data_IF_040425252827
#
_entry.id   IF_040425252827
#
_cell.length_a   1.000
_cell.length_b   1.000
_cell.length_c   1.000
_cell.angle_alpha   90.00
_cell.angle_beta   90.00
_cell.angle_gamma   90.00
#
_symmetry.space_group_name_H-M   'P 1'
#
loop_
_entity.id
_entity.type
_entity.pdbx_description
1 polymer ?
#
# COMPACT_ATOMS: atom_id res chain seq x y z
N UNK A 1 -20.09 13.89 19.72
CA UNK A 1 -20.16 13.81 17.69
C UNK A 1 -20.25 12.17 17.38
N UNK A 2 -20.85 11.64 16.33
CA UNK A 2 -21.09 10.71 15.89
C UNK A 2 -20.19 9.94 15.02
N UNK A 3 -19.35 9.82 15.29
CA UNK A 3 -18.12 9.65 13.85
C UNK A 3 -17.94 8.29 14.46
N UNK A 4 -17.38 7.27 13.28
CA UNK A 4 -17.66 5.89 13.78
C UNK A 4 -18.67 4.99 14.19
N UNK A 5 -20.25 5.11 13.65
CA UNK A 5 -21.08 4.95 14.48
C UNK A 5 -21.68 4.13 13.03
N UNK A 6 -21.82 4.23 11.80
CA UNK A 6 -21.81 3.79 10.54
C UNK A 6 -20.56 3.43 9.73
N UNK A 7 -20.03 2.54 9.75
CA UNK A 7 -18.85 2.47 8.86
C UNK A 7 -18.95 1.85 7.65
N UNK A 8 -18.48 2.16 6.24
CA UNK A 8 -18.75 1.21 5.29
C UNK A 8 -17.18 1.36 4.01
N UNK A 9 -17.19 -0.39 4.47
CA UNK A 9 -15.98 -0.69 4.35
C UNK A 9 -16.32 -0.84 2.25
N UNK A 10 -15.16 0.00 1.61
CA UNK A 10 -15.13 -0.13 0.16
C UNK A 10 -14.16 -1.09 -0.26
N UNK A 11 -14.39 -2.58 -0.22
CA UNK A 11 -13.24 -3.59 -0.95
C UNK A 11 -13.77 -4.66 -0.50
N UNK A 12 -13.57 -5.73 -0.89
CA UNK A 12 -14.50 -7.14 -0.39
C UNK A 12 -12.77 -8.36 -0.54
N UNK A 13 -11.73 -7.30 0.43
CA UNK A 13 -10.46 -8.02 0.17
C UNK A 13 -10.66 -8.93 1.70
N UNK A 14 -8.81 -9.63 1.73
CA UNK A 14 -9.14 -9.92 3.19
C UNK A 14 -9.11 -8.72 4.42
N UNK A 15 -8.47 -7.90 4.06
CA UNK A 15 -8.26 -6.76 4.38
C UNK A 15 -9.38 -5.83 5.34
N UNK A 16 -10.42 -6.15 4.11
CA UNK A 16 -11.69 -5.35 4.31
C UNK A 16 -12.45 -6.28 5.42
N UNK A 17 -12.01 -7.70 5.59
CA UNK A 17 -12.90 -8.60 6.64
C UNK A 17 -12.32 -8.52 7.78
N UNK A 18 -10.71 -8.15 7.81
CA UNK A 18 -10.26 -7.91 9.14
C UNK A 18 -10.71 -6.56 9.41
N UNK A 19 -10.69 -5.74 9.02
CA UNK A 19 -10.89 -4.33 9.36
C UNK A 19 -12.67 -4.26 10.07
N UNK A 20 -13.45 -4.73 9.15
CA UNK A 20 -14.89 -5.21 9.51
C UNK A 20 -14.89 -5.76 10.93
N UNK A 21 -13.83 -6.96 11.44
CA UNK A 21 -13.76 -7.31 12.49
C UNK A 21 -13.56 -6.30 14.09
N UNK A 22 -12.20 -5.88 13.30
CA UNK A 22 -11.83 -4.29 14.44
C UNK A 22 -12.89 -3.72 14.86
N UNK A 23 -13.31 -3.25 13.89
CA UNK A 23 -14.42 -2.02 13.90
C UNK A 23 -15.41 -2.48 14.89
N UNK A 24 -15.96 -3.82 14.62
CA UNK A 24 -17.20 -4.35 15.10
C UNK A 24 -16.51 -4.65 16.40
N UNK A 25 -15.33 -4.93 17.00
CA UNK A 25 -14.90 -5.69 18.56
C UNK A 25 -14.32 -4.57 18.97
N UNK A 26 -13.91 -3.81 18.71
CA UNK A 26 -12.95 -2.61 19.46
C UNK A 26 -14.39 -1.38 19.82
N UNK A 27 -14.77 -1.00 18.91
CA UNK A 27 -15.48 0.42 18.29
C UNK A 27 -17.08 0.73 18.48
N UNK A 28 -17.80 -1.05 18.24
CA UNK A 28 -19.14 -1.61 18.41
C UNK A 28 -20.32 -0.76 17.25
N UNK A 29 -19.24 -0.61 15.77
CA UNK A 29 -20.18 -0.25 14.73
C UNK A 29 -20.82 -1.13 14.32
N UNK A 30 -22.05 -0.47 13.47
CA UNK A 30 -22.55 -0.48 12.38
C UNK A 30 -21.62 -0.18 11.06
N UNK A 31 -21.51 -1.94 10.61
CA UNK A 31 -20.75 -2.16 9.70
C UNK A 31 -21.21 -2.61 8.58
N UNK A 32 -21.33 -1.57 7.52
CA UNK A 32 -21.38 -2.42 5.66
C UNK A 32 -19.85 -2.41 4.92
N UNK A 33 -20.04 -3.87 3.94
CA UNK A 33 -19.30 -4.05 3.08
C UNK A 33 -19.86 -3.77 1.98
N UNK A 34 -19.08 -3.26 1.04
CA UNK A 34 -19.15 -3.04 -0.76
C UNK A 34 -18.03 -3.51 -1.31
N UNK A 35 -18.28 -3.86 -2.39
CA UNK A 35 -17.14 -4.63 -3.45
C UNK A 35 -18.05 -4.53 -5.09
N UNK A 36 -16.75 -4.00 -5.97
CA UNK A 36 -17.28 -4.20 -7.37
C UNK A 36 -18.12 -5.35 -7.61
N UNK A 37 -18.60 -5.60 -8.90
CA UNK A 37 -19.51 -6.52 -9.72
C UNK A 37 -17.99 -7.52 -10.50
N UNK A 38 -17.92 -8.45 -9.64
CA UNK A 38 -17.02 -9.20 -10.83
C UNK A 38 -16.94 -10.80 -9.97
N UNK A 39 -16.37 -11.30 -10.78
CA UNK A 39 -16.32 -13.02 -10.26
C UNK A 39 -15.72 -13.01 -9.26
N UNK A 40 -14.41 -11.81 -8.53
CA UNK A 40 -14.06 -12.68 -7.43
C UNK A 40 -14.80 -11.77 -6.18
N UNK A 41 -16.01 -10.59 -6.47
CA UNK A 41 -16.07 -10.31 -5.14
C UNK A 41 -17.55 -11.43 -5.23
N UNK A 42 -18.14 -12.05 -6.49
CA UNK A 42 -19.45 -12.85 -6.42
C UNK A 42 -19.12 -13.87 -5.61
N UNK A 43 -18.18 -14.63 -5.53
CA UNK A 43 -17.71 -15.90 -4.65
C UNK A 43 -17.88 -15.53 -3.16
N UNK A 44 -17.41 -14.02 -2.59
CA UNK A 44 -17.38 -13.51 -1.78
C UNK A 44 -19.06 -13.08 -1.38
N UNK A 45 -19.73 -12.51 -1.97
CA UNK A 45 -21.05 -12.85 -1.46
C UNK A 45 -21.76 -13.49 -1.45
N UNK A 46 -21.06 -14.71 -2.76
CA UNK A 46 -21.98 -16.11 -2.49
C UNK A 46 -21.59 -16.60 -1.03
N UNK A 47 -20.44 -16.45 -0.77
CA UNK A 47 -19.99 -17.10 0.55
C UNK A 47 -20.83 -16.25 2.04
N UNK A 48 -20.76 -15.09 1.39
CA UNK A 48 -21.42 -14.24 2.72
C UNK A 48 -22.93 -14.33 3.27
N UNK A 49 -23.65 -14.82 2.05
CA UNK A 49 -25.07 -15.11 1.82
C UNK A 49 -25.50 -16.26 2.45
N UNK A 50 -24.41 -17.40 2.19
CA UNK A 50 -24.30 -18.80 2.86
C UNK A 50 -24.14 -18.93 4.24
N UNK A 51 -23.52 -17.87 5.03
CA UNK A 51 -23.06 -17.85 6.14
C UNK A 51 -23.86 -16.69 7.15
N UNK A 52 -25.42 -16.23 6.73
CA UNK A 52 -25.34 -15.27 6.86
C UNK A 52 -24.99 -13.78 7.71
N UNK A 53 -23.73 -13.40 6.73
CA UNK A 53 -23.59 -12.25 6.74
C UNK A 53 -22.18 -12.93 8.09
N UNK A 54 -22.33 -13.69 8.72
CA UNK A 54 -20.93 -14.61 9.77
C UNK A 54 -19.98 -14.26 8.70
N UNK A 55 -18.87 -13.37 9.54
CA UNK A 55 -17.83 -13.55 8.61
C UNK A 55 -16.38 -14.17 9.80
N UNK A 56 -15.52 -14.50 9.84
CA UNK A 56 -14.62 -15.07 10.64
C UNK A 56 -12.79 -14.92 10.14
N UNK A 57 -12.08 -14.19 11.26
CA UNK A 57 -11.07 -14.23 11.45
C UNK A 57 -9.39 -14.96 12.02
N UNK A 58 -8.83 -15.75 11.60
CA UNK A 58 -8.01 -16.32 12.75
C UNK A 58 -6.85 -16.11 12.63
N UNK A 59 -6.00 -16.10 13.40
CA UNK A 59 -4.52 -15.66 13.44
C UNK A 59 -3.28 -16.96 13.35
N UNK A 60 -2.45 -16.43 13.18
CA UNK A 60 -1.58 -18.05 13.29
C UNK A 60 -0.71 -17.35 14.48
N UNK A 61 -0.31 -16.89 14.80
CA UNK A 61 0.36 -16.43 16.05
C UNK A 61 -0.45 -16.10 17.25
N UNK A 62 -0.32 -16.38 18.52
CA UNK A 62 -0.74 -16.43 19.77
C UNK A 62 -0.75 -14.96 20.35
N UNK A 63 0.32 -14.30 19.95
CA UNK A 63 -0.06 -12.98 20.54
C UNK A 63 -0.85 -12.35 19.36
N UNK A 64 -1.28 -12.90 18.74
CA UNK A 64 -2.23 -11.45 17.68
C UNK A 64 -3.41 -12.38 17.81
N UNK A 65 -3.97 -12.67 19.26
CA UNK A 65 -5.09 -13.55 19.39
C UNK A 65 -6.25 -12.72 19.20
N UNK A 66 -6.02 -11.08 19.59
CA UNK A 66 -6.94 -9.98 19.68
C UNK A 66 -7.53 -9.59 18.13
N UNK A 67 -6.55 -10.06 17.12
CA UNK A 67 -7.26 -10.00 15.88
C UNK A 67 -8.19 -11.00 15.54
N UNK A 68 -8.40 -11.87 16.46
CA UNK A 68 -9.16 -12.85 15.20
C UNK A 68 -10.62 -12.79 16.31
N UNK A 69 -11.19 -13.84 15.99
CA UNK A 69 -13.00 -13.42 16.21
C UNK A 69 -14.00 -13.87 14.89
N UNK A 70 -15.49 -13.32 15.45
CA UNK A 70 -16.14 -14.14 14.58
C UNK A 70 -17.05 -13.12 14.86
N UNK A 71 -17.60 -12.29 13.53
CA UNK A 71 -18.65 -11.24 13.71
C UNK A 71 -19.41 -11.09 12.49
N UNK A 72 -20.77 -10.68 12.74
CA UNK A 72 -21.43 -10.15 11.67
C UNK A 72 -21.45 -9.14 10.66
N UNK A 73 -21.59 -8.97 9.57
CA UNK A 73 -21.73 -7.82 8.86
C UNK A 73 -23.17 -7.34 8.64
N UNK A 74 -23.27 -6.17 9.23
CA UNK A 74 -24.66 -5.84 8.81
C UNK A 74 -25.78 -5.47 7.47
N UNK A 75 -24.49 -4.68 6.41
CA UNK A 75 -25.38 -4.42 5.73
C UNK A 75 -24.32 -5.08 4.07
N UNK A 76 -24.25 -5.58 3.27
CA UNK A 76 -23.84 -5.96 2.41
C UNK A 76 -24.31 -5.56 0.87
N UNK A 77 -22.78 -5.08 -0.12
CA UNK A 77 -23.38 -4.27 -1.25
C UNK A 77 -23.01 -4.86 -2.32
N UNK A 78 -23.29 -5.41 -3.11
CA UNK A 78 -22.97 -6.05 -4.24
C UNK A 78 -23.09 -4.99 -5.54
N UNK A 79 -21.94 -3.80 -5.91
CA UNK A 79 -21.47 -2.74 -6.61
C UNK A 79 -21.62 -1.65 -6.07
N UNK A 80 -20.67 -0.82 -6.09
CA UNK A 80 -20.53 0.92 -5.32
C UNK A 80 -22.17 0.97 -5.80
N UNK A 81 -22.76 1.29 -6.85
CA UNK A 81 -24.22 2.34 -7.16
C UNK A 81 -24.83 1.65 -6.40
N UNK A 82 -24.87 0.44 -5.78
CA UNK A 82 -26.32 -0.07 -4.87
C UNK A 82 -25.92 0.52 -3.50
N UNK A 83 -25.16 1.44 -2.96
CA UNK A 83 -24.68 1.83 -1.95
C UNK A 83 -26.47 2.31 -1.21
N UNK A 84 -26.62 2.35 -0.27
CA UNK A 84 -27.76 3.08 0.51
C UNK A 84 -27.92 3.59 1.57
N UNK A 85 -28.62 3.94 2.55
CA UNK A 85 -28.33 4.46 3.72
C UNK A 85 -27.96 5.44 4.06
N UNK A 86 -27.42 6.07 5.28
CA UNK A 86 -26.39 6.90 5.82
C UNK A 86 -25.41 6.33 6.42
N UNK A 87 -23.90 6.86 6.22
CA UNK A 87 -22.80 6.76 6.47
C UNK A 87 -22.23 7.57 7.19
N UNK A 88 -21.36 7.62 8.08
CA UNK A 88 -20.96 8.41 9.06
C UNK A 88 -19.21 8.82 8.35
N UNK A 89 -18.40 7.33 8.37
CA UNK A 89 -17.06 7.28 7.79
C UNK A 89 -17.35 5.99 6.77
N UNK A 90 -16.32 6.51 5.84
CA UNK A 90 -16.30 4.75 5.07
C UNK A 90 -14.47 5.11 4.75
N UNK A 91 -14.53 3.59 4.67
CA UNK A 91 -12.65 3.22 4.40
C UNK A 91 -12.95 2.44 3.18
N UNK A 92 -11.78 3.07 2.40
CA UNK A 92 -11.21 2.58 1.59
C UNK A 92 -10.26 1.14 1.78
N UNK A 93 -10.19 0.50 1.04
CA UNK A 93 -9.90 -1.23 1.26
C UNK A 93 -9.70 -1.29 0.17
N UNK A 94 -9.89 -0.63 -1.03
CA UNK A 94 -9.43 -1.00 -2.26
C UNK A 94 -7.68 -0.66 -2.43
N UNK A 95 -7.57 -0.96 -3.58
CA UNK A 95 -6.25 -0.49 -4.20
C UNK A 95 -6.41 1.04 -4.59
N UNK A 96 -4.70 1.58 -4.51
CA UNK A 96 -5.27 3.41 -4.24
C UNK A 96 -5.42 3.98 -5.89
N UNK A 97 -5.17 2.94 -6.89
CA UNK A 97 -5.46 3.59 -8.33
C UNK A 97 -6.82 3.36 -8.36
N UNK A 98 -7.89 2.72 -7.91
CA UNK A 98 -8.92 2.45 -7.74
C UNK A 98 -9.68 3.67 -6.94
N UNK A 99 -9.16 4.60 -6.03
CA UNK A 99 -9.89 5.25 -5.32
C UNK A 99 -11.13 6.36 -5.64
N UNK A 100 -10.54 7.18 -6.56
CA UNK A 100 -11.33 7.74 -7.29
C UNK A 100 -12.36 7.38 -8.15
N UNK A 101 -11.97 5.78 -9.35
CA UNK A 101 -12.95 5.68 -9.80
C UNK A 101 -14.08 4.43 -9.13
N UNK A 102 -13.53 4.30 -7.50
CA UNK A 102 -14.88 3.80 -6.71
C UNK A 102 -15.39 5.10 -5.67
N UNK A 103 -15.07 6.12 -5.88
CA UNK A 103 -15.96 6.98 -5.09
C UNK A 103 -16.47 7.79 -5.96
N UNK A 104 -16.49 7.92 -7.37
CA UNK A 104 -17.24 8.12 -8.54
C UNK A 104 -18.31 7.00 -8.59
N UNK A 105 -18.70 6.53 -7.79
CA UNK A 105 -19.62 5.44 -8.55
C UNK A 105 -20.77 5.51 -7.32
N UNK A 106 -20.27 6.17 -6.14
CA UNK A 106 -21.13 6.50 -5.03
C UNK A 106 -22.18 7.63 -5.58
N UNK A 107 -23.26 7.20 -4.58
CA UNK A 107 -24.50 8.36 -4.71
C UNK A 107 -23.81 10.08 -4.22
N UNK A 108 -23.82 10.75 -5.10
CA UNK A 108 -23.37 12.31 -4.36
C UNK A 108 -24.09 12.76 -2.83
N UNK A 109 -25.56 12.17 -2.71
CA UNK A 109 -26.43 12.36 -1.49
C UNK A 109 -25.33 12.02 0.04
N UNK A 110 -24.81 10.15 -0.37
CA UNK A 110 -24.41 9.76 0.68
C UNK A 110 -22.88 10.67 0.62
N UNK A 111 -22.60 10.87 -0.08
CA UNK A 111 -20.56 11.66 -0.31
C UNK A 111 -20.76 13.06 0.91
N UNK A 112 -21.53 13.68 0.08
CA UNK A 112 -22.07 15.52 0.74
C UNK A 112 -22.43 15.14 2.80
N UNK A 113 -23.11 13.95 3.23
CA UNK A 113 -23.39 13.52 4.06
C UNK A 113 -21.63 13.11 5.27
N UNK A 114 -21.26 12.52 4.29
CA UNK A 114 -19.98 11.92 5.20
C UNK A 114 -19.21 13.01 6.20
N UNK A 115 -18.48 12.36 6.98
CA UNK A 115 -17.74 13.29 8.07
C UNK A 115 -16.43 12.63 8.14
N UNK A 116 -16.07 11.44 7.83
CA UNK A 116 -14.60 10.82 7.77
C UNK A 116 -14.48 9.99 6.51
N UNK A 117 -13.17 9.72 5.98
CA UNK A 117 -12.53 9.36 4.61
C UNK A 117 -11.34 8.39 5.23
N UNK A 118 -11.87 7.26 5.46
CA UNK A 118 -9.76 6.62 6.03
C UNK A 118 -9.27 6.14 4.51
N UNK A 119 -8.34 5.97 4.32
CA UNK A 119 -6.95 5.42 3.43
C UNK A 119 -6.58 4.62 4.13
N UNK A 120 -6.81 3.20 3.44
CA UNK A 120 -5.64 2.34 4.79
C UNK A 120 -4.30 1.78 3.87
N UNK A 121 -4.26 2.01 2.69
CA UNK A 121 -2.99 1.44 1.98
C UNK A 121 -3.02 2.55 1.18
N UNK A 122 -2.58 3.93 1.24
CA UNK A 122 -2.71 4.80 0.08
C UNK A 122 -1.06 4.98 -0.62
N UNK A 123 -1.18 5.34 -1.52
CA UNK A 123 0.22 6.21 -2.03
C UNK A 123 0.85 7.23 -1.45
N UNK A 124 1.85 8.19 -1.91
CA UNK A 124 2.17 9.77 -1.84
C UNK A 124 1.22 10.12 -2.63
N UNK A 125 0.52 11.13 -1.94
CA UNK A 125 -0.62 11.72 -3.03
C UNK A 125 -1.94 11.36 -2.57
N UNK A 126 -2.04 10.32 -1.86
CA UNK A 126 -3.66 9.82 -2.08
C UNK A 126 -4.51 10.51 -1.34
N UNK A 127 -4.10 11.44 -0.32
CA UNK A 127 -5.27 12.74 0.57
C UNK A 127 -5.27 13.39 -0.13
N UNK A 128 -4.30 13.73 -1.03
CA UNK A 128 -4.63 15.04 -1.74
C UNK A 128 -6.13 14.69 -3.21
N UNK A 129 -5.36 13.78 -3.59
CA UNK A 129 -6.60 13.23 -4.98
C UNK A 129 -7.44 13.19 -3.92
N UNK A 130 -7.67 12.55 -2.89
CA UNK A 130 -9.28 12.38 -2.18
C UNK A 130 -9.56 13.71 -1.63
N UNK A 131 -8.89 14.26 -1.06
CA UNK A 131 -9.20 15.85 -0.71
C UNK A 131 -10.13 16.73 -2.13
N UNK A 132 -9.17 16.48 -3.03
CA UNK A 132 -9.48 17.49 -4.55
C UNK A 132 -11.19 17.18 -5.14
N UNK A 133 -11.30 15.68 -4.85
CA UNK A 133 -12.40 15.41 -5.35
C UNK A 133 -13.59 15.60 -4.39
N UNK A 134 -13.02 15.11 -3.09
CA UNK A 134 -14.23 15.84 -2.11
C UNK A 134 -14.43 17.36 -2.03
N UNK A 135 -13.62 18.10 -2.44
CA UNK A 135 -13.82 19.87 -2.32
C UNK A 135 -15.08 20.19 -2.97
N UNK A 136 -15.45 19.29 -3.77
CA UNK A 136 -16.48 19.93 -4.88
C UNK A 136 -18.04 19.16 -4.47
N UNK A 137 -17.63 18.62 -3.02
CA UNK A 137 -19.08 17.40 -2.61
C UNK A 137 -19.24 17.70 -1.22
N UNK A 138 -18.37 17.78 -0.23
CA UNK A 138 -18.19 18.14 1.18
C UNK A 138 -16.70 18.43 1.68
N UNK A 139 -15.87 20.06 1.37
CA UNK A 139 -14.83 20.03 1.68
C UNK A 139 -14.70 19.88 3.06
N UNK A 140 -15.96 19.79 4.28
CA UNK A 140 -15.57 19.92 5.36
C UNK A 140 -15.56 18.32 5.89
N UNK A 141 -14.73 17.07 4.75
CA UNK A 141 -15.18 15.89 5.18
C UNK A 141 -13.17 15.43 5.97
N UNK A 142 -13.57 14.78 6.77
CA UNK A 142 -11.86 14.84 7.38
C UNK A 142 -11.43 13.75 6.53
N UNK A 143 -10.34 13.42 6.27
CA UNK A 143 -9.88 12.80 5.18
C UNK A 143 -8.08 12.37 6.25
N UNK A 144 -8.11 11.00 6.72
CA UNK A 144 -7.17 10.57 7.30
C UNK A 144 -6.38 9.04 6.29
N UNK A 145 -5.23 8.98 6.26
CA UNK A 145 -4.66 8.45 5.82
C UNK A 145 -3.42 7.43 6.80
N UNK A 146 -3.28 6.77 6.78
CA UNK A 146 -2.15 5.32 7.30
C UNK A 146 -1.15 5.08 6.41
N UNK A 147 -0.12 5.23 6.93
CA UNK A 147 1.08 4.61 6.18
C UNK A 147 0.91 3.11 5.24
N UNK A 148 0.02 2.75 5.88
CA UNK A 148 0.07 1.13 4.97
C UNK A 148 -1.24 0.70 6.24
N UNK A 149 -1.77 -0.78 5.52
CA UNK A 149 -2.33 -1.60 5.95
C UNK A 149 -0.95 -2.48 7.21
N UNK A 150 -1.53 -2.70 8.21
CA UNK A 150 -0.96 -3.09 9.70
C UNK A 150 -0.50 -4.56 10.19
N UNK A 151 -1.19 -5.26 8.50
CA UNK A 151 -0.95 -6.51 8.98
C UNK A 151 -0.73 -7.53 7.31
N UNK A 152 -0.47 -9.03 7.69
CA UNK A 152 -0.57 -9.75 6.37
C UNK A 152 -1.87 -10.75 6.59
N UNK A 153 -2.42 -10.35 5.84
CA UNK A 153 -3.96 -10.88 5.69
C UNK A 153 -4.29 -11.91 4.49
N UNK A 154 -4.71 -13.08 5.07
CA UNK A 154 -5.01 -13.98 3.85
C UNK A 154 -6.54 -14.65 3.73
N UNK A 155 -6.49 -15.15 2.39
CA UNK A 155 -7.87 -16.27 2.96
C UNK A 155 -7.55 -17.03 3.31
N UNK A 156 -8.29 -18.09 3.88
CA UNK A 156 -7.62 -19.16 4.73
C UNK A 156 -7.38 -20.74 4.26
N UNK A 157 -8.23 -20.16 2.69
CA UNK A 157 -7.65 -21.37 1.29
C UNK A 157 -7.52 -20.76 0.18
N UNK A 158 -7.08 -19.61 0.35
CA UNK A 158 -5.96 -18.54 -0.76
C UNK A 158 -7.60 -18.59 -1.63
N UNK A 159 -8.84 -18.60 -1.24
CA UNK A 159 -10.33 -18.45 -2.25
C UNK A 159 -11.21 -17.26 -1.06
N UNK A 160 -11.56 -16.88 -2.01
CA UNK A 160 -12.52 -15.17 -1.71
C UNK A 160 -13.68 -15.72 -1.11
N UNK A 161 -13.86 -16.14 0.32
CA UNK A 161 -14.61 -16.63 0.73
C UNK A 161 -14.93 -15.62 2.34
N UNK A 162 -15.61 -16.09 3.58
CA UNK A 162 -16.17 -15.56 5.08
C UNK A 162 -15.22 -15.58 5.68
N UNK A 163 -13.51 -16.43 5.59
CA UNK A 163 -12.45 -16.41 6.57
C UNK A 163 -11.50 -16.30 5.68
N UNK A 164 -10.81 -15.29 6.84
CA UNK A 164 -9.49 -14.96 6.53
C UNK A 164 -8.64 -15.59 7.70
N UNK A 165 -7.45 -15.24 7.09
CA UNK A 165 -6.12 -15.77 8.61
C UNK A 165 -5.13 -14.65 8.47
N UNK A 166 -4.75 -13.95 9.51
CA UNK A 166 -3.98 -12.86 9.81
C UNK A 166 -2.39 -13.34 10.35
N UNK A 167 -1.17 -13.21 9.30
CA UNK A 167 -0.51 -14.14 9.66
C UNK A 167 0.56 -13.61 10.03
N UNK A 168 0.87 -11.68 9.75
CA UNK A 168 1.63 -11.24 10.81
C UNK A 168 1.26 -9.70 11.08
N UNK A 169 1.68 -9.01 12.13
CA UNK A 169 0.80 -7.89 12.73
C UNK A 169 1.93 -6.99 12.91
N UNK A 170 2.16 -5.68 12.04
CA UNK A 170 2.91 -4.63 12.24
C UNK A 170 3.20 -3.92 13.77
N UNK A 171 4.14 -4.01 14.48
CA UNK A 171 4.40 -3.22 15.45
C UNK A 171 3.75 -1.82 15.99
N UNK A 172 4.32 -1.28 14.39
CA UNK A 172 4.48 0.50 14.37
C UNK A 172 3.35 0.57 13.08
N UNK A 173 2.28 1.26 13.08
CA UNK A 173 2.13 1.92 11.57
C UNK A 173 1.95 4.06 12.00
N UNK A 174 2.10 4.45 10.56
CA UNK A 174 2.15 6.02 11.12
C UNK A 174 0.36 6.11 10.93
N UNK A 175 -0.35 7.23 11.48
CA UNK A 175 -1.54 7.94 10.98
C UNK A 175 -1.14 9.07 10.89
N UNK A 176 -2.03 9.91 9.68
CA UNK A 176 -2.60 11.78 9.66
C UNK A 176 -3.79 12.01 9.20
N UNK A 177 -4.29 12.90 9.79
CA UNK A 177 -5.44 13.54 9.04
C UNK A 177 -5.49 15.08 8.81
N UNK A 178 -6.33 15.57 7.88
CA UNK A 178 -6.23 17.01 7.48
C UNK A 178 -6.47 17.83 8.37
N UNK A 179 -7.74 17.21 9.40
CA UNK A 179 -7.63 17.91 10.59
C UNK A 179 -7.06 17.62 11.62
N UNK A 180 -5.70 18.19 12.08
CA UNK A 180 -5.08 18.04 13.29
C UNK A 180 -5.07 19.02 13.90
N UNK A 181 -5.24 18.80 15.65
CA UNK A 181 -5.56 17.32 16.24
C UNK A 181 -7.11 16.69 15.94
N UNK A 182 -6.82 15.42 15.73
CA UNK A 182 -8.41 15.11 14.97
C UNK A 182 -8.73 13.85 16.11
N UNK A 183 -10.16 14.61 17.10
CA UNK A 183 -10.64 13.44 17.57
C UNK A 183 -10.71 11.96 17.20
N UNK A 184 -10.90 12.03 15.83
CA UNK A 184 -11.13 10.43 15.38
C UNK A 184 -9.61 9.88 14.96
N UNK A 185 -8.30 10.73 15.29
CA UNK A 185 -7.07 10.14 15.07
C UNK A 185 -7.18 9.88 16.39
N UNK A 186 -7.67 10.09 17.25
CA UNK A 186 -7.76 9.10 18.64
C UNK A 186 -8.18 8.63 18.66
N UNK A 187 -9.28 8.10 18.64
CA UNK A 187 -10.40 7.06 18.54
C UNK A 187 -9.64 5.77 17.82
N UNK A 188 -9.17 6.19 16.65
CA UNK A 188 -8.54 4.92 16.04
C UNK A 188 -7.21 4.49 17.00
N UNK A 189 -6.29 5.68 17.14
CA UNK A 189 -5.36 5.10 18.38
C UNK A 189 -5.38 4.49 19.51
N UNK A 190 -6.82 4.97 20.37
CA UNK A 190 -7.19 3.91 21.08
C UNK A 190 -7.36 2.32 20.72
N UNK A 191 -7.70 1.98 19.50
CA UNK A 191 -8.38 0.95 19.05
C UNK A 191 -7.53 0.64 18.65
N UNK A 192 -5.96 0.88 17.78
CA UNK A 192 -5.58 0.13 17.47
C UNK A 192 -3.72 -0.02 18.95
N UNK A 193 -3.99 0.82 19.71
CA UNK A 193 -3.24 -0.09 20.86
C UNK A 193 -4.41 -0.95 21.84
N UNK A 194 -5.22 -1.10 22.01
CA UNK A 194 -6.02 -2.08 22.10
C UNK A 194 -5.29 -3.56 20.86
N UNK A 195 -5.66 -3.60 20.11
CA UNK A 195 -4.63 -4.81 19.20
C UNK A 195 -2.68 -5.05 19.20
N UNK A 196 -2.48 -4.13 20.44
CA UNK A 196 -0.82 -4.27 20.19
C UNK A 196 -0.12 -3.35 19.51
N UNK A 197 -0.77 -2.39 18.58
CA UNK A 197 -0.34 -1.70 17.62
C UNK A 197 0.35 -0.32 17.90
N UNK A 198 1.47 0.11 17.69
CA UNK A 198 1.78 1.71 17.85
C UNK A 198 1.19 2.01 16.87
N UNK A 199 0.10 2.98 17.42
CA UNK A 199 0.03 4.15 16.39
C UNK A 199 0.38 5.80 16.23
N UNK A 200 1.67 6.11 15.07
CA UNK A 200 2.61 7.09 15.42
C UNK A 200 1.62 7.99 14.89
N UNK A 201 0.74 9.35 14.75
CA UNK A 201 0.69 10.13 14.59
C UNK A 201 1.23 11.50 14.04
N UNK A 202 1.07 11.46 13.04
CA UNK A 202 1.70 12.76 12.23
C UNK A 202 0.79 14.12 11.85
N UNK A 203 2.04 14.98 11.22
CA UNK A 203 0.94 16.50 11.61
C UNK A 203 -0.18 16.88 10.00
N UNK A 204 0.43 15.44 8.94
CA UNK A 204 -0.17 15.93 8.18
C UNK A 204 -0.65 14.01 7.43
N UNK A 205 -1.82 14.06 6.28
CA UNK A 205 -1.71 12.41 5.74
C UNK A 205 -0.88 12.24 4.69
N UNK A 206 -0.20 13.26 4.18
CA UNK A 206 0.24 13.09 2.93
C UNK A 206 1.90 12.68 3.49
N UNK A 207 2.59 13.25 5.27
CA UNK A 207 3.53 13.12 5.67
C UNK A 207 3.10 11.42 6.43
N UNK A 208 2.13 10.84 6.69
CA UNK A 208 2.09 9.69 7.31
C UNK A 208 2.13 8.52 5.49
N UNK A 209 1.86 8.97 4.88
CA UNK A 209 2.27 8.26 3.42
C UNK A 209 3.05 7.98 2.90
N UNK A 210 4.38 9.03 3.75
CA UNK A 210 5.43 9.30 3.15
C UNK A 210 5.96 7.96 3.58
N UNK A 211 5.48 7.26 5.32
CA UNK A 211 5.92 6.56 6.06
C UNK A 211 5.63 5.06 5.49
N UNK A 212 5.70 4.98 4.21
CA UNK A 212 5.52 3.81 3.46
C UNK A 212 6.81 3.25 2.67
N UNK A 213 6.89 1.53 3.21
CA UNK A 213 8.35 0.94 2.89
C UNK A 213 8.83 0.84 1.12
N UNK A 214 7.31 0.46 0.94
CA UNK A 214 7.22 0.03 -0.63
C UNK A 214 7.41 1.41 -1.55
N UNK A 215 7.36 2.60 -1.31
CA UNK A 215 7.85 3.64 -2.01
C UNK A 215 9.00 3.72 -2.59
N UNK A 216 9.78 3.71 -1.48
CA UNK A 216 11.66 3.36 -1.54
C UNK A 216 12.17 2.16 -2.04
N UNK A 217 11.41 0.50 -1.80
CA UNK A 217 11.95 -0.42 -1.88
C UNK A 217 11.37 -1.15 -3.26
N UNK A 218 9.98 -0.91 -3.81
CA UNK A 218 9.75 -1.70 -4.55
C UNK A 218 9.96 -1.25 -6.00
N UNK A 219 10.14 -0.08 -6.36
CA UNK A 219 10.37 -0.16 -7.73
C UNK A 219 11.53 -0.65 -8.20
N UNK A 220 12.81 -0.22 -7.45
CA UNK A 220 14.03 -1.23 -7.64
C UNK A 220 14.19 -2.42 -7.83
N UNK A 221 13.36 -3.18 -6.79
CA UNK A 221 13.22 -4.54 -6.97
C UNK A 221 12.43 -5.07 -7.56
N UNK A 222 11.48 -4.69 -8.62
CA UNK A 222 10.35 -5.06 -9.63
C UNK A 222 10.39 -4.37 -10.80
N UNK A 223 10.94 -2.99 -10.92
CA UNK A 223 11.86 -2.25 -12.11
C UNK A 223 12.86 -2.29 -12.57
N UNK A 224 13.52 -3.25 -12.98
CA UNK A 224 14.49 -3.30 -13.70
C UNK A 224 14.38 -5.07 -14.46
N UNK A 225 15.40 -4.70 -15.83
CA UNK A 225 15.57 -5.77 -16.49
C UNK A 225 15.36 -7.42 -15.71
N UNK A 226 16.22 -7.51 -14.74
CA UNK A 226 16.03 -9.41 -13.91
C UNK A 226 14.93 -9.63 -13.50
N UNK A 227 14.13 -8.62 -12.64
CA UNK A 227 12.80 -8.90 -12.22
C UNK A 227 11.60 -8.74 -13.49
N UNK A 228 11.91 -7.86 -14.12
CA UNK A 228 10.88 -7.96 -15.65
C UNK A 228 11.08 -9.13 -16.52
N UNK A 229 11.93 -9.65 -16.36
CA UNK A 229 12.40 -10.94 -17.33
C UNK A 229 11.73 -11.67 -16.21
N UNK A 230 11.77 -11.76 -14.94
CA UNK A 230 11.49 -13.08 -14.20
C UNK A 230 9.60 -12.84 -14.20
N UNK A 231 8.91 -12.03 -14.42
CA UNK A 231 7.74 -11.40 -14.37
C UNK A 231 7.25 -11.89 -15.71
N UNK A 232 7.43 -11.09 -16.41
CA UNK A 232 7.24 -11.62 -17.86
C UNK A 232 7.38 -13.00 -18.36
N UNK A 233 8.25 -13.94 -17.32
CA UNK A 233 8.30 -15.05 -17.74
C UNK A 233 9.13 -15.68 -18.75
N UNK A 234 10.28 -15.01 -18.77
CA UNK A 234 11.39 -15.20 -20.21
C UNK A 234 12.35 -15.69 -19.37
N UNK A 235 12.55 -16.38 -17.78
CA UNK A 235 13.44 -17.11 -17.06
C UNK A 235 12.80 -18.76 -16.49
N UNK A 236 13.84 -19.63 -16.77
CA UNK A 236 13.06 -21.02 -16.85
C UNK A 236 13.08 -21.65 -15.26
N UNK A 237 13.91 -21.04 -14.59
CA UNK A 237 14.04 -21.41 -13.69
C UNK A 237 13.11 -19.89 -12.39
N UNK A 238 12.95 -20.36 -11.68
CA UNK A 238 11.70 -19.99 -9.88
C UNK A 238 13.14 -18.83 -9.37
N UNK A 239 12.72 -17.62 -9.53
CA UNK A 239 13.58 -16.24 -8.95
C UNK A 239 12.87 -15.59 -7.72
N UNK A 240 13.28 -15.39 -7.00
CA UNK A 240 13.19 -14.56 -5.91
C UNK A 240 13.28 -13.01 -5.59
N UNK A 241 12.44 -12.44 -5.17
CA UNK A 241 12.67 -10.73 -4.93
C UNK A 241 14.10 -10.47 -4.56
N UNK A 242 14.26 -11.38 -2.96
CA UNK A 242 14.51 -10.61 -1.74
C UNK A 242 16.33 -11.57 -1.97
N UNK A 243 16.49 -12.36 -2.80
CA UNK A 243 17.83 -12.74 -2.95
C UNK A 243 18.92 -12.29 -3.85
N UNK A 244 20.17 -12.79 -3.66
CA UNK A 244 21.49 -11.66 -4.61
C UNK A 244 21.52 -12.57 -5.75
N UNK A 245 21.98 -11.78 -6.81
CA UNK A 245 22.38 -12.42 -7.97
C UNK A 245 22.99 -13.66 -7.94
N UNK A 246 22.80 -14.69 -9.21
CA UNK A 246 21.70 -14.42 -9.90
C UNK A 246 20.39 -15.36 -9.39
N UNK A 247 20.35 -15.48 -7.74
CA UNK A 247 18.75 -16.12 -7.45
C UNK A 247 17.32 -15.59 -7.11
N UNK A 248 18.19 -13.63 -7.09
CA UNK A 248 17.27 -12.30 -6.95
C UNK A 248 17.82 -11.33 -7.46
N UNK A 249 17.45 -10.15 -7.72
CA UNK A 249 18.05 -8.35 -8.45
C UNK A 249 19.07 -8.14 -7.37
N UNK A 250 19.14 -8.53 -6.78
CA UNK A 250 19.81 -7.48 -5.46
C UNK A 250 21.31 -7.71 -6.03
N UNK A 251 22.09 -6.57 -6.40
CA UNK A 251 23.01 -5.94 -6.65
C UNK A 251 23.71 -4.79 -6.10
N UNK A 252 24.79 -4.67 -6.38
CA UNK A 252 25.49 -3.15 -5.77
C UNK A 252 24.66 -1.91 -6.59
N UNK A 253 24.43 -2.35 -8.14
CA UNK A 253 23.33 -1.64 -8.82
C UNK A 253 22.37 -1.28 -8.51
N UNK A 254 21.43 -2.25 -8.43
CA UNK A 254 20.47 -2.31 -7.57
C UNK A 254 19.90 -1.22 -6.37
N UNK A 255 21.07 -1.29 -5.47
CA UNK A 255 21.16 -0.23 -3.87
C UNK A 255 21.46 0.54 -4.45
N UNK A 256 22.32 1.04 -5.63
CA UNK A 256 22.91 2.34 -6.04
C UNK A 256 21.36 3.29 -6.60
N UNK A 257 20.85 2.88 -7.13
CA UNK A 257 19.48 2.50 -7.85
C UNK A 257 18.21 3.45 -6.76
N UNK A 258 18.52 2.17 -5.70
CA UNK A 258 17.62 2.40 -4.55
C UNK A 258 18.06 3.31 -3.93
N UNK A 259 19.24 3.62 -3.33
CA UNK A 259 19.35 5.28 -2.99
C UNK A 259 19.46 6.07 -3.26
N UNK A 260 19.61 5.95 -4.60
CA UNK A 260 19.06 7.62 -5.88
C UNK A 260 17.66 7.87 -5.78
N UNK A 261 16.61 6.75 -5.70
CA UNK A 261 15.37 6.95 -6.07
C UNK A 261 14.91 7.60 -4.52
N UNK A 262 15.30 7.41 -3.29
CA UNK A 262 14.82 7.46 -1.89
C UNK A 262 15.40 8.55 -2.03
N UNK A 263 17.01 9.67 -2.55
CA UNK A 263 17.00 10.87 -2.23
C UNK A 263 16.09 11.68 -3.05
N UNK A 264 15.59 11.14 -4.81
CA UNK A 264 14.54 11.89 -5.48
C UNK A 264 13.44 11.88 -4.47
N UNK A 265 12.88 11.14 -4.01
CA UNK A 265 11.56 11.02 -2.87
C UNK A 265 11.95 12.55 -1.94
N UNK A 266 13.50 12.05 -1.09
CA UNK A 266 13.59 13.16 -0.49
C UNK A 266 13.34 14.28 -0.45
N UNK A 267 14.02 14.90 -1.61
CA UNK A 267 14.37 16.29 -2.07
C UNK A 267 12.37 16.82 -2.72
N UNK A 268 11.58 15.79 -2.76
CA UNK A 268 9.94 16.26 -3.31
C UNK A 268 9.48 16.54 -1.79
N UNK A 269 9.95 15.54 -0.85
CA UNK A 269 9.34 15.41 0.49
C UNK A 269 9.63 16.89 1.11
N UNK A 270 11.17 17.40 1.04
CA UNK A 270 11.47 18.72 1.55
C UNK A 270 10.86 20.14 1.12
N UNK A 271 10.45 19.93 -0.29
CA UNK A 271 10.23 20.49 -1.19
C UNK A 271 8.48 21.45 -0.34
N UNK A 272 8.05 19.92 -0.09
CA UNK A 272 6.29 20.69 0.36
C UNK A 272 6.62 20.24 2.04
N UNK A 273 8.13 20.79 2.39
CA UNK A 273 7.97 21.05 3.85
C UNK A 273 7.51 19.65 4.93
N UNK A 274 7.51 18.70 4.48
CA UNK A 274 7.03 17.15 4.93
C UNK A 274 8.41 16.96 5.64
N UNK A 275 9.21 16.56 7.04
CA UNK A 275 10.13 15.56 7.72
C UNK A 275 10.28 14.28 6.93
N UNK A 276 11.61 14.11 6.50
CA UNK A 276 12.55 13.09 5.83
C UNK A 276 12.71 12.12 6.43
N UNK A 277 12.57 10.98 5.77
CA UNK A 277 12.74 9.46 6.24
C UNK A 277 14.40 9.04 6.40
N UNK A 278 14.61 8.46 7.27
CA UNK A 278 15.96 7.90 7.45
C UNK A 278 15.47 6.31 7.35
N UNK A 279 16.12 6.21 5.91
CA UNK A 279 15.61 4.81 4.95
C UNK A 279 16.10 3.80 6.09
N UNK A 280 17.57 3.59 6.40
CA UNK A 280 17.78 2.51 7.19
C UNK A 280 16.62 2.04 8.39
N UNK A 281 17.10 3.08 9.13
CA UNK A 281 16.08 3.07 10.40
C UNK A 281 14.67 2.66 10.16
N UNK A 282 14.06 3.04 9.12
CA UNK A 282 13.21 2.96 8.75
C UNK A 282 12.64 1.40 8.53
N UNK A 283 13.55 1.12 7.50
CA UNK A 283 13.80 -0.45 7.52
C UNK A 283 14.15 -1.11 8.30
N UNK A 284 14.88 -1.15 9.16
CA UNK A 284 15.24 -1.83 10.60
C UNK A 284 14.48 -1.87 11.48
N UNK A 285 14.07 -0.62 12.12
CA UNK A 285 13.15 -0.52 13.64
C UNK A 285 11.70 -0.68 13.08
N UNK A 286 11.01 -0.38 11.82
CA UNK A 286 9.74 0.06 11.85
C UNK A 286 9.08 -0.93 10.80
N UNK A 287 10.36 -1.77 10.15
CA UNK A 287 9.62 -2.94 9.06
C UNK A 287 9.93 -4.32 9.77
N UNK A 288 11.78 -4.82 9.27
CA UNK A 288 12.16 -6.15 9.58
C UNK A 288 13.36 -5.79 10.35
N UNK A 289 13.54 -5.90 11.63
CA UNK A 289 15.02 -5.98 12.27
C UNK A 289 16.05 -6.77 11.84
N UNK A 290 17.18 -6.47 11.79
CA UNK A 290 18.69 -6.77 11.96
C UNK A 290 19.18 -7.16 13.41
N UNK A 291 20.03 -8.07 13.30
CA UNK A 291 21.01 -7.82 14.73
C UNK A 291 22.05 -7.00 14.52
N UNK A 292 22.37 -6.08 15.49
CA UNK A 292 23.19 -5.44 15.79
C UNK A 292 24.68 -5.26 15.45
N UNK A 293 25.11 -6.49 15.22
CA UNK A 293 26.29 -7.06 14.75
C UNK A 293 26.26 -7.04 13.13
N UNK A 294 24.98 -7.08 12.40
CA UNK A 294 25.15 -6.79 10.69
C UNK A 294 25.31 -5.38 10.65
N UNK A 295 24.25 -4.22 11.51
CA UNK A 295 24.47 -2.94 11.39
C UNK A 295 24.34 -1.99 12.88
N UNK A 296 24.97 -1.29 13.06
CA UNK A 296 25.15 -0.75 14.20
C UNK A 296 24.12 0.12 14.83
N UNK A 297 23.84 0.74 16.03
CA UNK A 297 22.64 1.96 15.96
C UNK A 297 23.46 3.28 15.55
N UNK A 298 24.78 3.19 15.62
CA UNK A 298 25.31 4.22 14.81
C UNK A 298 25.03 4.51 13.33
N UNK A 299 25.67 3.68 12.84
CA UNK A 299 25.45 4.08 11.65
C UNK A 299 23.57 3.95 11.22
N UNK A 300 22.99 3.51 11.83
CA UNK A 300 21.46 3.50 11.74
C UNK A 300 20.86 4.66 11.95
N UNK A 301 21.10 5.40 13.08
CA UNK A 301 20.83 6.61 13.60
C UNK A 301 21.05 8.06 12.43
N UNK A 302 22.29 7.49 12.34
CA UNK A 302 23.43 8.38 11.13
C UNK A 302 23.20 8.49 9.97
N UNK A 303 22.57 7.66 9.73
CA UNK A 303 22.77 6.84 8.14
C UNK A 303 22.43 8.33 7.21
N UNK A 304 21.42 9.57 6.86
CA UNK A 304 21.65 10.35 6.65
C UNK A 304 22.55 11.22 6.21
N UNK A 305 23.48 11.21 7.38
CA UNK A 305 24.70 12.17 7.47
C UNK A 305 25.98 11.10 6.67
N UNK A 306 25.60 9.91 6.22
CA UNK A 306 26.79 9.17 5.80
C UNK A 306 27.54 9.58 4.49
N UNK A 307 28.26 9.69 3.92
CA UNK A 307 28.79 9.32 2.51
C UNK A 307 28.32 8.04 1.80
N UNK A 308 27.50 8.35 0.32
CA UNK A 308 27.32 7.96 -0.12
C UNK A 308 27.25 6.41 -0.79
N UNK A 309 29.29 5.91 -0.62
CA UNK A 309 29.66 4.57 -0.48
C UNK A 309 28.81 3.95 0.53
N UNK A 310 29.18 4.53 1.82
CA UNK A 310 28.67 4.26 3.06
C UNK A 310 27.10 3.60 3.27
N UNK A 311 26.62 4.53 2.59
CA UNK A 311 24.86 4.60 2.86
C UNK A 311 24.73 2.90 2.00
N UNK A 312 25.36 3.28 0.41
CA UNK A 312 25.13 2.14 -0.12
C UNK A 312 25.56 1.07 0.12
N UNK A 313 26.41 0.84 0.74
CA UNK A 313 26.95 -0.42 1.61
C UNK A 313 26.01 -1.18 2.93
N UNK A 314 25.95 -0.05 3.84
CA UNK A 314 24.74 -0.37 4.85
C UNK A 314 23.58 -1.03 4.03
N UNK A 315 22.81 -0.28 2.97
CA UNK A 315 21.60 -1.13 2.49
C UNK A 315 21.89 -2.22 1.90
N UNK A 316 23.11 -2.69 0.76
CA UNK A 316 23.37 -3.88 0.33
C UNK A 316 23.64 -4.42 2.17
N UNK A 317 24.23 -4.11 2.81
CA UNK A 317 24.15 -5.66 4.66
C UNK A 317 22.96 -5.30 4.78
N UNK A 318 22.18 -4.77 4.95
CA UNK A 318 20.76 -4.79 5.63
C UNK A 318 19.86 -5.73 4.53
N UNK A 319 20.09 -5.71 3.32
CA UNK A 319 19.28 -7.00 2.85
C UNK A 319 19.98 -8.20 2.72
N UNK A 320 21.76 -8.34 2.75
CA UNK A 320 21.88 -9.33 2.86
C UNK A 320 21.93 -10.17 4.32
N UNK A 321 21.35 -9.31 5.21
CA UNK A 321 21.60 -10.08 6.79
C UNK A 321 20.03 -10.15 6.80
N UNK A 322 19.42 -10.27 5.72
CA UNK A 322 17.31 -10.55 5.59
C UNK A 322 17.50 -11.45 4.29
N UNK A 323 18.56 -12.14 4.39
CA UNK A 323 18.25 -13.62 3.20
C UNK A 323 17.70 -14.70 4.10
N UNK A 324 17.85 -14.85 5.40
CA UNK A 324 17.57 -15.53 6.27
C UNK A 324 16.77 -14.71 7.43
N UNK A 325 15.56 -15.05 8.25
CA UNK A 325 14.87 -14.83 9.33
C UNK A 325 16.34 -14.73 10.57
N UNK A 326 16.54 -13.76 11.10
CA UNK A 326 18.18 -13.95 11.85
C UNK A 326 17.46 -14.29 13.50
N UNK A 327 16.69 -14.20 13.47
CA UNK A 327 15.51 -14.07 14.99
C UNK A 327 14.47 -15.88 14.79
N UNK A 328 14.61 -16.06 13.21
CA UNK A 328 14.01 -17.27 13.49
C UNK A 328 14.85 -18.98 14.71
N UNK A 329 14.53 -19.36 15.20
CA UNK A 329 14.82 -20.81 15.36
C UNK A 329 15.34 -21.52 14.36
N UNK A 330 17.04 -21.95 14.59
CA UNK A 330 17.56 -22.72 13.38
C UNK A 330 17.64 -23.97 13.27
N UNK A 331 17.32 -24.85 12.65
CA UNK A 331 16.91 -26.29 12.04
C UNK A 331 18.19 -27.01 13.16
N UNK A 332 18.07 -28.25 13.19
CA UNK A 332 19.32 -28.77 13.83
C UNK A 332 20.41 -28.88 12.97
N UNK A 333 20.76 -28.72 11.54
CA UNK A 333 21.64 -28.73 10.75
C UNK A 333 22.17 -27.03 11.09
N UNK A 334 21.76 -26.35 11.64
CA UNK A 334 21.64 -24.69 12.07
C UNK A 334 21.16 -23.50 10.97
N UNK A 335 20.55 -24.50 9.83
CA UNK A 335 19.95 -23.41 9.27
C UNK A 335 18.70 -22.68 9.55
N UNK A 336 18.20 -20.83 9.24
CA UNK A 336 17.95 -20.55 9.73
C UNK A 336 16.35 -20.45 8.88
N UNK A 337 15.13 -20.08 9.24
CA UNK A 337 14.04 -19.80 7.88
C UNK A 337 14.70 -18.91 6.51
N UNK A 338 14.48 -19.17 5.81
CA UNK A 338 14.73 -18.72 4.57
C UNK A 338 13.40 -17.52 3.59
N UNK A 339 13.84 -16.85 4.70
CA UNK A 339 13.02 -15.18 4.70
C UNK A 339 13.44 -14.80 3.26
N UNK A 340 14.20 -14.68 2.56
CA UNK A 340 14.31 -14.16 1.17
C UNK A 340 13.35 -15.01 0.23
N UNK A 341 13.20 -16.39 0.54
CA UNK A 341 12.44 -16.87 -0.95
C UNK A 341 10.89 -16.49 -1.01
N UNK A 342 10.95 -15.42 -1.39
CA UNK A 342 9.63 -14.77 -1.89
C UNK A 342 9.43 -14.64 -3.29
N UNK A 343 8.60 -15.41 -4.37
CA UNK A 343 8.91 -15.42 -5.51
C UNK A 343 8.14 -14.31 -6.65
N UNK A 344 8.81 -14.58 -7.11
CA UNK A 344 8.26 -13.23 -8.27
C UNK A 344 6.67 -14.09 -8.66
N UNK A 345 5.57 -13.36 -8.83
CA UNK A 345 4.12 -13.36 -9.64
C UNK A 345 4.90 -13.15 -11.10
N UNK A 346 4.25 -14.09 -11.73
CA UNK A 346 4.16 -14.10 -13.25
C UNK A 346 3.14 -13.64 -13.46
N UNK A 347 2.89 -13.50 -15.05
CA UNK A 347 1.64 -13.00 -15.43
C UNK A 347 0.95 -14.19 -15.63
N UNK A 348 -0.74 -13.13 -15.80
CA UNK A 348 -1.52 -15.27 -15.27
C UNK A 348 -2.66 -14.09 -16.67
N UNK A 349 -3.61 -15.20 -16.72
CA UNK A 349 -5.13 -14.36 -17.13
C UNK A 349 -5.77 -14.40 -15.89
N UNK A 350 -6.26 -13.29 -15.72
CA UNK A 350 -7.62 -12.75 -15.10
C UNK A 350 -8.99 -13.37 -15.51
N UNK A 351 -9.49 -13.16 -14.50
CA UNK A 351 -11.03 -13.70 -14.24
C UNK A 351 -12.12 -13.00 -15.88
N UNK A 352 -11.63 -11.97 -16.27
CA UNK A 352 -12.20 -11.47 -17.73
C UNK A 352 -11.60 -11.99 -18.58
N UNK A 353 -10.22 -13.15 -18.53
CA UNK A 353 -10.68 -13.81 -19.57
C UNK A 353 -9.03 -13.14 -20.03
N UNK A 354 -8.64 -12.01 -19.87
CA UNK A 354 -7.60 -11.17 -20.53
C UNK A 354 -6.10 -11.59 -19.91
N UNK A 355 -4.99 -11.56 -20.32
CA UNK A 355 -3.64 -11.62 -19.88
C UNK A 355 -3.68 -10.65 -18.92
N UNK A 356 -2.64 -10.08 -17.82
CA UNK A 356 -2.78 -9.80 -16.89
C UNK A 356 -1.40 -9.63 -16.10
N UNK A 357 -0.69 -8.46 -15.28
CA UNK A 357 0.43 -8.58 -14.57
C UNK A 357 -0.12 -8.57 -13.27
N UNK A 358 0.91 -9.11 -12.31
CA UNK A 358 0.55 -9.42 -11.31
C UNK A 358 0.83 -7.66 -10.17
N UNK A 359 -0.03 -7.66 -9.32
CA UNK A 359 0.05 -6.29 -8.52
C UNK A 359 1.22 -5.77 -8.16
N UNK A 360 2.41 -6.59 -8.33
CA UNK A 360 3.80 -6.21 -8.47
C UNK A 360 4.46 -6.56 -9.93
N UNK A 361 4.64 -5.14 -10.28
CA UNK A 361 4.93 -4.13 -10.34
C UNK A 361 3.55 -3.32 -10.94
N UNK A 362 2.27 -3.58 -10.88
CA UNK A 362 0.94 -2.74 -11.61
C UNK A 362 1.00 -2.05 -10.58
N UNK A 363 0.97 -2.03 -9.45
CA UNK A 363 1.02 -0.75 -8.22
C UNK A 363 1.92 -0.41 -8.55
N UNK A 364 2.89 -0.41 -8.07
CA UNK A 364 4.20 0.27 -8.00
C UNK A 364 4.12 1.16 -9.23
N UNK A 365 3.80 0.91 -10.68
CA UNK A 365 3.78 1.76 -11.32
C UNK A 365 3.06 2.69 -11.32
N UNK A 366 1.80 2.83 -11.13
CA UNK A 366 1.02 3.54 -10.40
C UNK A 366 1.51 4.66 -9.40
N UNK A 367 1.88 4.48 -8.79
CA UNK A 367 2.99 5.27 -7.39
C UNK A 367 4.08 5.50 -7.53
N UNK A 368 4.70 5.09 -8.39
CA UNK A 368 6.13 5.96 -9.43
C UNK A 368 5.70 6.69 -10.36
N UNK A 369 4.98 6.73 -11.19
CA UNK A 369 4.11 7.71 -11.71
C UNK A 369 3.31 9.00 -11.19
N UNK A 370 3.43 8.76 -10.25
CA UNK A 370 2.22 9.55 -9.48
C UNK A 370 3.83 10.59 -8.66
N UNK A 371 4.90 10.21 -8.62
CA UNK A 371 5.84 10.61 -7.85
C UNK A 371 6.90 11.57 -8.62
N UNK A 372 6.65 11.09 -9.75
CA UNK A 372 7.26 11.43 -10.76
C UNK A 372 6.49 12.71 -11.42
N UNK A 373 5.03 12.59 -11.53
CA UNK A 373 4.21 13.88 -11.83
C UNK A 373 3.87 14.74 -10.40
N UNK A 374 4.47 14.36 -9.21
CA UNK A 374 4.75 15.60 -8.42
C UNK A 374 5.75 16.43 -8.59
N UNK A 375 7.03 15.27 -8.83
CA UNK A 375 8.55 15.78 -9.11
C UNK A 375 9.11 17.14 -9.95
N UNK A 376 7.89 16.80 -11.35
CA UNK A 376 7.94 17.71 -12.47
C UNK A 376 7.13 19.23 -11.74
N UNK A 377 5.99 18.27 -11.49
CA UNK A 377 5.46 19.81 -10.38
C UNK A 377 6.03 20.60 -10.05
N UNK A 378 6.90 19.75 -9.22
CA UNK A 378 7.99 20.75 -8.47
C UNK A 378 9.27 21.56 -8.94
N UNK A 379 9.03 21.56 -9.98
CA UNK A 379 10.69 21.25 -10.94
C UNK A 379 11.47 21.00 -10.42
N UNK A 380 11.39 19.20 -10.09
CA UNK A 380 12.47 18.37 -9.06
C UNK A 380 12.70 17.72 -10.29
N UNK A 381 14.32 17.37 -10.80
CA UNK A 381 14.95 16.25 -11.77
C UNK A 381 15.00 14.65 -10.73
N UNK A 382 13.94 13.62 -11.35
CA UNK A 382 13.77 12.70 -10.51
C UNK A 382 14.25 11.45 -11.97
N UNK A 383 15.82 10.96 -12.45
CA UNK A 383 16.29 10.59 -13.12
C UNK A 383 16.56 9.13 -12.87
N UNK A 384 16.12 9.28 -11.72
CA UNK A 384 16.35 7.65 -11.22
C UNK A 384 15.05 7.01 -11.33
N UNK A 385 13.85 7.46 -10.90
CA UNK A 385 12.62 7.25 -11.42
C UNK A 385 12.18 6.81 -12.87
N UNK A 386 12.89 8.39 -13.37
CA UNK A 386 12.61 8.13 -15.13
C UNK A 386 12.77 6.72 -15.65
N UNK A 387 14.04 6.30 -15.28
CA UNK A 387 14.61 5.20 -15.77
C UNK A 387 13.77 3.87 -15.25
N UNK A 388 12.86 4.16 -14.35
CA UNK A 388 12.49 2.94 -13.75
C UNK A 388 11.15 2.27 -14.72
N UNK A 389 10.48 3.81 -15.22
CA UNK A 389 9.46 3.97 -15.22
C UNK A 389 9.55 3.65 -17.02
N UNK A 390 10.83 4.23 -17.55
CA UNK A 390 10.97 3.83 -18.91
C UNK A 390 11.47 2.32 -19.25
N UNK A 391 12.24 1.92 -17.99
CA UNK A 391 12.23 0.08 -18.34
C UNK A 391 10.91 -0.54 -18.10
N UNK A 392 9.80 -0.13 -17.33
CA UNK A 392 8.60 -1.34 -17.22
C UNK A 392 7.93 -1.10 -18.58
N UNK A 393 7.93 0.55 -18.73
CA UNK A 393 6.82 0.89 -19.99
C UNK A 393 7.19 0.46 -21.25
N UNK A 394 8.99 0.31 -21.54
CA UNK A 394 9.72 -0.62 -22.56
C UNK A 394 9.09 -2.17 -22.77
N UNK A 395 8.93 -2.70 -21.43
CA UNK A 395 8.72 -3.93 -21.41
C UNK A 395 7.68 -3.98 -21.47
N UNK A 396 6.13 -3.14 -21.19
CA UNK A 396 5.10 -3.80 -21.27
C UNK A 396 4.52 -3.87 -22.55
N UNK A 397 5.05 -2.47 -23.55
CA UNK A 397 5.06 -2.75 -24.94
C UNK A 397 5.74 -3.73 -25.63
N UNK A 398 7.04 -4.14 -25.44
CA UNK A 398 7.26 -5.04 -26.29
C UNK A 398 6.14 -6.72 -25.65
N UNK A 399 5.76 -6.82 -24.42
CA UNK A 399 5.27 -8.10 -23.95
C UNK A 399 3.67 -7.62 -24.62
N UNK A 400 2.96 -5.99 -25.25
CA UNK A 400 1.95 -5.95 -25.62
C UNK A 400 1.98 -6.75 -27.23
N UNK A 401 3.41 -6.41 -27.96
CA UNK A 401 3.33 -6.61 -28.73
C UNK A 401 3.94 -8.14 -29.31
N UNK A 402 4.32 -8.92 -28.51
CA UNK A 402 4.57 -10.72 -28.76
C UNK A 402 3.37 -10.93 -28.45
N UNK A 403 2.07 -10.10 -27.77
CA UNK A 403 0.84 -11.04 -27.69
C UNK A 403 -0.02 -10.88 -28.15
N UNK A 404 0.20 -10.20 -29.54
CA UNK A 404 -1.32 -9.27 -30.18
C UNK A 404 -2.10 -10.13 -30.49
N UNK A 405 -1.93 -11.48 -30.43
CA UNK A 405 -3.22 -12.28 -30.50
C UNK A 405 -3.87 -12.78 -29.01
N UNK A 406 -3.58 -12.62 -27.85
CA UNK A 406 -4.37 -12.72 -26.89
C UNK A 406 -4.90 -11.53 -26.05
N UNK A 407 -5.76 -11.48 -25.99
CA UNK A 407 -6.77 -10.45 -24.84
C UNK A 407 -5.66 -9.82 -23.47
N UNK A 408 -5.59 -8.67 -24.25
CA UNK A 408 -4.81 -8.22 -22.96
C UNK A 408 -5.28 -6.99 -21.79
N UNK A 409 -5.23 -6.81 -21.20
CA UNK A 409 -5.43 -6.05 -19.67
C UNK A 409 -5.16 -4.72 -20.21
N UNK A 410 -5.64 -3.72 -19.80
CA UNK A 410 -4.88 -2.20 -19.49
C UNK A 410 -3.76 -2.14 -18.52
N UNK A 411 -3.42 -2.88 -18.27
CA UNK A 411 -1.67 -3.08 -17.11
C UNK A 411 -0.72 -3.07 -18.60
N UNK A 412 -1.23 -3.19 -19.68
CA UNK A 412 -0.12 -3.69 -20.75
C UNK A 412 -0.17 -2.25 -21.90
N UNK A 413 -0.72 -1.00 -21.25
CA UNK A 413 -1.09 -0.21 -21.48
C UNK A 413 -0.12 0.90 -21.00
N UNK A 414 0.57 2.08 -21.76
CA UNK A 414 0.93 3.67 -21.17
C UNK A 414 0.29 3.46 -20.64
N UNK A 415 0.30 4.07 -18.88
CA UNK A 415 -0.54 5.16 -18.34
C UNK A 415 -0.11 6.49 -18.03
N UNK A 416 -0.88 7.47 -18.52
CA UNK A 416 -0.41 8.86 -17.45
C UNK A 416 -0.42 9.18 -16.67
N UNK A 417 -1.94 9.11 -15.65
CA UNK A 417 -2.46 8.90 -14.84
C UNK A 417 -2.57 10.83 -15.01
N UNK A 418 -3.16 11.44 -15.71
CA UNK A 418 -2.77 13.05 -16.17
C UNK A 418 -4.38 13.42 -15.12
N UNK A 419 -5.41 12.86 -14.82
CA UNK A 419 -6.53 13.54 -14.32
C UNK A 419 -6.37 12.93 -12.59
N UNK A 420 -6.16 12.63 -12.08
CA UNK A 420 -5.11 11.71 -11.04
C UNK A 420 -4.07 13.24 -10.38
N UNK A 421 -2.59 12.80 -11.20
CA UNK A 421 -1.73 13.88 -11.27
C UNK A 421 -2.37 15.40 -10.76
N UNK A 422 -3.27 15.78 -11.63
CA UNK A 422 -3.86 17.28 -11.87
C UNK A 422 -4.54 17.41 -10.53
N UNK A 423 -5.21 16.73 -9.93
CA UNK A 423 -6.36 16.77 -8.46
C UNK A 423 -5.07 17.12 -7.66
N UNK A 424 -3.82 15.73 -7.63
CA UNK A 424 -3.09 15.91 -6.53
C UNK A 424 -2.28 17.16 -6.54
N UNK A 425 -1.63 17.51 -7.89
CA UNK A 425 -0.93 18.72 -7.83
C UNK A 425 -1.57 19.97 -7.17
N UNK A 426 -2.52 20.03 -7.67
CA UNK A 426 -3.79 21.26 -7.64
C UNK A 426 -3.78 21.37 -6.05
N UNK A 427 -3.80 20.25 -5.36
CA UNK A 427 -4.11 20.56 -3.47
C UNK A 427 -3.10 21.00 -2.92
N UNK A 428 -1.28 20.27 -3.66
CA UNK A 428 0.08 20.33 -3.15
C UNK A 428 0.00 21.70 -3.62
N UNK A 429 -0.37 22.57 -4.68
CA UNK A 429 -0.12 23.67 -4.93
C UNK A 429 -0.64 24.71 -3.66
N UNK A 430 -1.63 24.26 -3.61
CA UNK A 430 -2.57 25.27 -2.14
C UNK A 430 -1.65 25.03 -0.89
N UNK A 431 -1.18 23.98 -0.45
CA UNK A 431 -0.93 24.00 0.68
C UNK A 431 0.80 24.31 0.62
N UNK A 432 1.65 24.74 -0.49
CA UNK A 432 2.81 25.22 -0.65
C UNK A 432 2.40 26.83 -0.87
N UNK A 433 1.56 27.32 -1.09
CA UNK A 433 1.47 28.98 -1.42
C UNK A 433 1.61 28.77 -3.07
N UNK A 434 1.53 27.86 -3.75
CA UNK A 434 1.94 28.33 -5.16
C UNK A 434 0.52 27.92 -6.23
N UNK A 435 0.10 28.90 -6.63
CA UNK A 435 -0.83 29.34 -7.31
C UNK A 435 -0.86 29.26 -9.05
N UNK A 436 -1.36 28.77 -9.55
CA UNK A 436 -1.17 29.03 -11.05
C UNK A 436 -0.41 28.29 -11.95
N UNK A 437 -0.25 26.96 -11.58
CA UNK A 437 0.80 26.33 -12.83
C UNK A 437 -0.13 25.04 -13.21
N UNK A 438 -1.02 25.95 -13.93
CA UNK A 438 -1.62 25.13 -15.12
C UNK A 438 -0.89 24.19 -16.10
N UNK A 439 -1.22 22.96 -15.73
CA UNK A 439 -0.11 21.54 -16.86
C UNK A 439 -1.07 21.68 -18.52
#
# INVERSE_FOLDING_TARGET
>A
MRHFKRVLLLGTGPISIQLAMNFKKQLGCYVGIVGRVSVRSENFFAALNQNNHLIRVSFQNEEHQDMGGECFIDEAFYGYRKIDGEWDTIILSVTTDAYIEVLKQINNEILKKLKCIVLISPTFGSNSLVSNYMNQLNPEVEIISFSTYYGDTRWMHNKPLNHVITTAVKKKVYIGSTHYPSKNVERLYRMYEQLGIVLETMKSPIEAETRNISLYVHPPLFMNDFSLSAIFGELDSQKYVYKIYPEGPITQYLIGDMLSQWKEIMNIVEKINITDVNLLKFMTDDNYPVRLKSLSRHDIENFNHLELIHQEYLLYIRYTSLLIDPFSKPDKEGRYFDFSAVPFGRMFVNKEGCLDIPRMPKEDYYRIKIIQGIGKYLNLSCPTIDKFIDTYESKIEEVAQTHKDTPLSKAFTVQSFAEDLNMICSEIGKSIGVEGLKW
#
